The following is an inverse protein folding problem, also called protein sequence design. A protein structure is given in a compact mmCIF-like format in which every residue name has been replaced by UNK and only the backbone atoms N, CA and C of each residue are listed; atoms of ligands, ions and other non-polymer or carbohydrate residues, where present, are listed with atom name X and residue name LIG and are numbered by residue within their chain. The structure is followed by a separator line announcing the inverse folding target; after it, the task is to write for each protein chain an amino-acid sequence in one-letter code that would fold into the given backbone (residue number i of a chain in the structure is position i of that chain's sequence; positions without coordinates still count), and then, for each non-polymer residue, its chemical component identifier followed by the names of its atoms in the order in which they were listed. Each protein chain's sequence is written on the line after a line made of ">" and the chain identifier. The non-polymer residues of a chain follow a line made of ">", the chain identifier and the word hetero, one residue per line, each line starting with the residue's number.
data_IF_386409980648
#
_entry.id   IF_386409980648
#
_cell.length_a   1.000
_cell.length_b   1.000
_cell.length_c   1.000
_cell.angle_alpha   90.00
_cell.angle_beta   90.00
_cell.angle_gamma   90.00
#
_symmetry.space_group_name_H-M   'P 1'
#
loop_
_entity.id
_entity.type
_entity.pdbx_description
1 polymer ?
#
# COMPACT_ATOMS: atom_id res chain seq x y z
N UNK A 1 24.26 -33.19 -13.09
CA UNK A 1 22.92 -33.51 -12.52
C UNK A 1 22.84 -32.15 -10.97
N UNK A 2 24.14 -32.20 -10.19
CA UNK A 2 24.19 -30.89 -8.98
C UNK A 2 23.50 -29.70 -9.51
N UNK A 3 24.50 -29.33 -10.68
CA UNK A 3 24.05 -27.65 -10.96
C UNK A 3 22.75 -27.20 -11.40
N UNK A 4 22.34 -28.54 -12.33
CA UNK A 4 20.74 -28.52 -12.57
C UNK A 4 19.56 -27.89 -11.63
N UNK A 5 19.97 -29.05 -10.35
CA UNK A 5 18.82 -29.17 -9.31
C UNK A 5 18.58 -28.10 -8.60
N UNK A 6 19.99 -27.37 -8.61
CA UNK A 6 20.71 -26.27 -7.66
C UNK A 6 19.84 -25.18 -8.47
N UNK A 7 19.45 -24.95 -10.26
CA UNK A 7 19.09 -23.80 -11.23
C UNK A 7 17.93 -23.86 -11.34
N UNK A 8 16.97 -25.00 -10.79
CA UNK A 8 15.63 -25.30 -10.83
C UNK A 8 14.94 -24.81 -9.46
N UNK A 9 15.33 -25.27 -8.24
CA UNK A 9 15.45 -24.55 -7.28
C UNK A 9 15.71 -22.81 -6.96
N UNK A 10 16.33 -22.24 -7.28
CA UNK A 10 16.82 -20.78 -7.73
C UNK A 10 15.68 -20.29 -8.34
N UNK A 11 14.96 -21.02 -9.34
CA UNK A 11 13.93 -21.03 -10.21
C UNK A 11 13.04 -20.78 -9.58
N UNK A 12 12.29 -21.17 -8.94
CA UNK A 12 11.13 -21.61 -7.89
C UNK A 12 11.41 -20.74 -6.73
N UNK A 13 12.13 -20.66 -6.04
CA UNK A 13 12.25 -20.09 -4.78
C UNK A 13 12.17 -18.16 -5.28
N UNK A 14 13.10 -17.93 -6.43
CA UNK A 14 12.54 -16.43 -7.24
C UNK A 14 11.25 -16.16 -7.52
N UNK A 15 10.42 -17.57 -8.02
CA UNK A 15 9.11 -17.46 -8.38
C UNK A 15 8.19 -17.00 -7.18
N UNK A 16 8.72 -17.63 -5.96
CA UNK A 16 8.07 -17.59 -4.54
C UNK A 16 7.71 -16.38 -4.22
N UNK A 17 9.12 -15.98 -4.48
CA UNK A 17 9.65 -14.72 -3.83
C UNK A 17 8.63 -13.22 -4.48
N UNK A 18 8.45 -13.50 -5.70
CA UNK A 18 7.74 -12.65 -6.80
C UNK A 18 6.35 -12.69 -6.27
N UNK A 19 5.66 -14.20 -6.34
CA UNK A 19 4.04 -13.72 -5.95
C UNK A 19 3.67 -13.42 -4.24
N UNK A 20 4.64 -14.00 -3.54
CA UNK A 20 4.68 -13.03 -2.23
C UNK A 20 4.86 -11.24 -2.12
N UNK A 21 5.43 -11.36 -3.20
CA UNK A 21 5.59 -9.85 -3.47
C UNK A 21 4.44 -8.96 -3.78
N UNK A 22 4.02 -9.47 -5.31
CA UNK A 22 2.70 -9.40 -5.15
C UNK A 22 1.53 -9.45 -5.25
N UNK A 23 1.14 -10.19 -3.79
CA UNK A 23 0.32 -10.83 -3.05
C UNK A 23 0.19 -9.34 -1.88
N UNK A 24 1.42 -9.27 -1.45
CA UNK A 24 1.92 -8.27 -0.34
C UNK A 24 1.41 -6.62 -0.76
N UNK A 25 1.73 -6.39 -2.18
CA UNK A 25 1.31 -5.51 -3.22
C UNK A 25 -0.22 -4.97 -3.04
N UNK A 26 -1.08 -6.11 -3.68
CA UNK A 26 -2.45 -6.32 -3.51
C UNK A 26 -3.44 -5.74 -2.03
N UNK A 27 -2.63 -6.61 -1.35
CA UNK A 27 -3.42 -6.43 -0.03
C UNK A 27 -2.78 -4.77 0.56
N UNK A 28 -1.41 -3.91 0.28
CA UNK A 28 -1.74 -2.80 0.65
C UNK A 28 -2.10 -1.65 -0.33
N UNK A 29 -2.58 -2.11 -1.28
CA UNK A 29 -3.37 -1.60 -2.48
C UNK A 29 -4.87 -1.82 -2.15
N UNK A 30 -5.47 -3.09 -1.37
CA UNK A 30 -6.75 -3.22 -1.19
C UNK A 30 -7.24 -2.16 0.28
N UNK A 31 -5.96 -2.01 0.96
CA UNK A 31 -6.09 -1.18 2.67
C UNK A 31 -5.93 0.31 2.42
N UNK A 32 -5.51 0.62 1.17
CA UNK A 32 -5.57 2.06 0.90
C UNK A 32 -7.10 2.10 0.41
N UNK A 33 -7.52 1.36 -0.17
CA UNK A 33 -8.78 1.86 -0.83
C UNK A 33 -9.76 1.44 0.35
N UNK A 34 -9.71 0.68 0.90
CA UNK A 34 -10.73 0.92 1.82
C UNK A 34 -10.84 1.93 2.87
N UNK A 35 -9.44 2.74 3.26
CA UNK A 35 -9.52 4.00 3.85
C UNK A 35 -10.10 5.34 3.03
N UNK A 36 -9.45 5.00 1.60
CA UNK A 36 -10.18 5.67 0.79
C UNK A 36 -11.56 5.45 0.57
N UNK A 37 -12.50 4.76 0.70
CA UNK A 37 -13.64 4.50 0.96
C UNK A 37 -14.25 5.33 2.17
N UNK A 38 -13.67 4.82 3.38
CA UNK A 38 -14.11 5.86 4.42
C UNK A 38 -14.16 7.34 4.39
N UNK A 39 -13.15 7.62 3.88
CA UNK A 39 -12.73 8.88 3.68
C UNK A 39 -13.93 9.50 3.25
N UNK A 40 -14.76 8.56 1.80
CA UNK A 40 -15.64 9.42 1.19
C UNK A 40 -16.89 9.22 1.97
N UNK A 41 -16.99 8.31 2.70
CA UNK A 41 -18.56 8.03 3.46
C UNK A 41 -18.37 9.16 4.72
N UNK A 42 -16.96 9.34 5.08
CA UNK A 42 -16.89 10.30 6.44
C UNK A 42 -17.40 11.95 5.76
N UNK A 43 -16.78 12.31 4.40
CA UNK A 43 -17.44 13.27 3.81
C UNK A 43 -18.76 13.41 3.50
N UNK A 44 -19.63 12.13 3.03
CA UNK A 44 -20.75 12.23 2.81
C UNK A 44 -21.87 12.77 4.29
N UNK A 45 -20.99 12.07 5.25
CA UNK A 45 -21.77 12.42 6.52
C UNK A 45 -21.86 13.95 7.12
N UNK A 46 -20.59 14.41 6.59
CA UNK A 46 -20.25 15.62 7.18
C UNK A 46 -21.29 16.62 6.18
N UNK A 47 -21.18 16.40 4.88
CA UNK A 47 -22.29 16.95 4.47
C UNK A 47 -23.46 16.87 4.80
N UNK A 48 -24.44 16.06 5.07
CA UNK A 48 -25.22 15.56 5.56
C UNK A 48 -25.75 16.65 6.88
N UNK A 49 -24.30 16.46 7.63
CA UNK A 49 -24.59 17.23 8.94
C UNK A 49 -24.56 19.00 8.62
N UNK A 50 -24.04 19.44 8.00
CA UNK A 50 -23.51 20.85 7.54
C UNK A 50 -25.14 21.06 6.62
N UNK A 51 -26.01 20.30 5.93
CA UNK A 51 -27.67 20.70 5.53
C UNK A 51 -28.42 20.22 6.78
N UNK A 52 -28.27 19.55 7.71
CA UNK A 52 -28.93 19.39 9.08
C UNK A 52 -29.18 20.40 10.52
N UNK A 53 -28.00 20.75 10.45
CA UNK A 53 -27.66 21.46 11.92
C UNK A 53 -27.49 23.33 11.17
N UNK A 54 -26.84 23.40 9.65
CA UNK A 54 -26.70 24.45 9.47
C UNK A 54 -25.90 25.15 10.37
N UNK A 55 -25.04 24.35 10.90
CA UNK A 55 -24.22 25.29 11.91
C UNK A 55 -22.97 24.68 11.51
N UNK A 56 -22.01 25.61 10.41
CA UNK A 56 -20.31 24.63 10.20
C UNK A 56 -19.86 25.01 11.33
N UNK A 57 -19.94 25.69 12.80
CA UNK A 57 -19.22 26.00 13.90
C UNK A 57 -19.41 24.97 14.82
N UNK A 58 -20.55 23.66 15.00
CA UNK A 58 -20.45 22.84 15.66
C UNK A 58 -19.73 21.98 15.70
N UNK A 59 -19.10 21.60 17.01
CA UNK A 59 -18.33 20.21 17.28
C UNK A 59 -18.49 19.13 16.81
N UNK A 60 -19.60 18.37 16.62
CA UNK A 60 -19.88 17.52 15.37
C UNK A 60 -18.72 17.81 14.08
N UNK A 61 -19.04 18.84 13.33
CA UNK A 61 -18.79 19.22 12.07
C UNK A 61 -17.14 19.35 12.06
N UNK A 62 -16.76 19.71 12.89
CA UNK A 62 -15.01 20.21 13.68
C UNK A 62 -14.43 18.88 13.87
N UNK A 63 -15.24 17.85 14.52
CA UNK A 63 -14.58 16.42 14.66
C UNK A 63 -14.70 15.88 13.49
N UNK A 64 -15.58 15.57 12.85
CA UNK A 64 -15.28 15.11 11.19
C UNK A 64 -14.95 15.44 10.60
N UNK A 65 -14.04 16.97 10.09
CA UNK A 65 -13.20 17.61 9.49
C UNK A 65 -11.73 16.76 10.17
N UNK A 66 -11.63 16.82 10.92
CA UNK A 66 -10.26 16.01 11.39
C UNK A 66 -10.53 14.88 11.47
N UNK A 67 -11.29 14.18 11.49
CA UNK A 67 -11.15 12.46 11.31
C UNK A 67 -10.80 12.47 9.42
N UNK A 68 -11.62 13.51 8.47
CA UNK A 68 -11.67 13.12 7.21
C UNK A 68 -10.17 13.54 7.03
N UNK A 69 -9.39 14.67 8.14
CA UNK A 69 -7.68 14.85 7.68
C UNK A 69 -6.79 14.09 7.91
N UNK A 70 -7.11 13.28 9.27
CA UNK A 70 -6.17 12.64 9.77
C UNK A 70 -6.28 11.00 8.44
N UNK A 71 -7.29 10.70 8.42
CA UNK A 71 -7.43 9.73 7.39
C UNK A 71 -6.70 9.87 5.71
N UNK A 72 -6.77 11.16 5.53
CA UNK A 72 -6.11 11.77 4.03
C UNK A 72 -4.49 11.52 4.87
N UNK A 73 -4.20 11.91 5.70
CA UNK A 73 -2.64 11.66 6.07
C UNK A 73 -2.37 10.39 6.04
N UNK A 74 -3.04 9.37 6.64
CA UNK A 74 -2.65 8.15 6.76
C UNK A 74 -2.86 7.48 5.27
N UNK A 75 -3.30 7.63 4.68
CA UNK A 75 -3.54 7.54 3.26
C UNK A 75 -2.23 8.25 2.28
N UNK A 76 -1.70 9.43 2.65
CA UNK A 76 -0.60 9.70 2.05
C UNK A 76 0.69 8.80 2.29
N UNK A 77 0.88 8.85 3.72
CA UNK A 77 1.54 8.05 4.68
C UNK A 77 1.82 6.39 4.09
N UNK A 78 0.64 5.77 3.46
CA UNK A 78 0.60 4.41 2.71
C UNK A 78 0.94 4.40 1.77
N UNK A 79 1.16 5.34 1.29
CA UNK A 79 1.02 5.37 -0.59
C UNK A 79 2.93 5.45 -0.32
N UNK A 80 3.24 6.59 0.31
CA UNK A 80 4.83 6.74 0.39
C UNK A 80 5.32 5.37 0.89
N UNK A 81 4.63 4.69 1.96
CA UNK A 81 5.38 3.40 2.40
C UNK A 81 5.45 2.08 1.23
N UNK A 82 4.19 2.35 0.18
CA UNK A 82 4.07 1.26 -0.72
C UNK A 82 5.25 1.31 -2.03
N UNK A 83 5.56 3.33 -1.89
CA UNK A 83 6.18 2.95 -3.48
C UNK A 83 7.92 3.16 -2.64
N UNK A 84 7.93 3.14 -1.12
CA UNK A 84 9.63 2.76 -0.76
C UNK A 84 9.75 1.25 -0.86
N UNK A 85 8.51 0.41 -0.17
CA UNK A 85 8.52 -0.91 -0.24
C UNK A 85 9.06 -1.17 -1.71
N UNK A 86 8.35 -0.98 -2.62
CA UNK A 86 8.44 -1.30 -4.25
C UNK A 86 9.94 -0.95 -4.53
N UNK A 87 10.47 0.11 -4.33
CA UNK A 87 11.49 0.49 -4.60
C UNK A 87 12.82 -0.64 -3.98
N UNK A 88 12.90 -0.47 -2.69
CA UNK A 88 13.30 -1.40 -1.73
C UNK A 88 13.52 -2.97 -2.49
N UNK A 89 12.69 -3.44 -3.00
CA UNK A 89 11.88 -4.97 -3.55
C UNK A 89 12.89 -4.76 -5.33
N UNK A 90 12.68 -4.00 -5.89
CA UNK A 90 12.99 -3.98 -7.03
C UNK A 90 14.60 -3.53 -6.93
N UNK A 91 15.26 -2.67 -5.90
CA UNK A 91 16.47 -2.94 -5.74
C UNK A 91 17.10 -4.14 -5.23
N UNK A 92 16.45 -4.90 -4.41
CA UNK A 92 16.99 -6.18 -4.22
C UNK A 92 17.19 -6.95 -5.17
N UNK A 93 15.92 -7.11 -5.77
CA UNK A 93 15.68 -8.18 -7.22
C UNK A 93 16.87 -7.70 -8.31
N UNK A 94 17.37 -6.25 -8.49
CA UNK A 94 18.27 -6.42 -9.83
C UNK A 94 19.40 -7.05 -8.75
N UNK A 95 20.10 -6.57 -7.45
CA UNK A 95 21.07 -7.35 -6.95
C UNK A 95 21.43 -8.69 -6.82
N UNK A 96 20.05 -9.57 -7.00
CA UNK A 96 20.05 -10.74 -7.34
C UNK A 96 20.47 -11.04 -8.68
N UNK A 97 19.94 -10.52 -9.84
CA UNK A 97 20.21 -10.67 -10.66
C UNK A 97 21.57 -10.62 -11.46
N UNK A 98 22.17 -9.34 -11.15
CA UNK A 98 23.37 -8.91 -11.17
C UNK A 98 24.18 -9.96 -10.43
N UNK A 99 24.37 -10.69 -8.95
CA UNK A 99 24.89 -11.64 -8.32
C UNK A 99 24.93 -13.33 -9.54
N UNK A 100 23.99 -12.90 -9.83
CA UNK A 100 23.34 -14.34 -11.01
C UNK A 100 24.33 -13.90 -12.52
N UNK A 101 24.35 -12.87 -12.87
CA UNK A 101 25.64 -12.83 -14.22
C UNK A 101 26.80 -12.33 -13.89
N UNK A 102 27.14 -12.35 -12.90
CA UNK A 102 29.09 -12.49 -12.26
C UNK A 102 29.42 -14.04 -12.11
N UNK A 103 28.26 -15.14 -11.82
CA UNK A 103 28.71 -16.40 -11.51
C UNK A 103 28.75 -17.19 -13.30
N UNK A 104 28.54 -16.80 -14.24
CA UNK A 104 28.00 -17.31 -16.06
C UNK A 104 29.36 -16.56 -16.82
#
# INVERSE_FOLDING_TARGET
>A
MRTFIHTVLSGIYTAYTELLFSLTLTLKIAEIKQIQQKIKEEQCFLGQLICEKKDIDSEEVKTTLKQIEFLQEEVEYLKEKLENFKNLFLHKRQQRLKSFKGVF
#
